data_IF_108440882897
#
_entry.id   IF_108440882897
#
_cell.length_a   1.000
_cell.length_b   1.000
_cell.length_c   1.000
_cell.angle_alpha   90.00
_cell.angle_beta   90.00
_cell.angle_gamma   90.00
#
_symmetry.space_group_name_H-M   'P 1'
#
loop_
_entity.id
_entity.type
_entity.pdbx_description
1 polymer ?
#
# COMPACT_ATOMS: atom_id res chain seq x y z
N UNK A 1 -4.25 16.31 -22.55
CA UNK A 1 -4.86 16.25 -21.56
C UNK A 1 -4.18 16.06 -20.10
N UNK A 2 -3.63 17.01 -19.37
CA UNK A 2 -2.56 16.43 -18.24
C UNK A 2 -3.44 15.25 -17.50
N UNK A 3 -3.52 13.89 -17.29
CA UNK A 3 -3.75 12.77 -16.40
C UNK A 3 -3.35 13.25 -14.88
N UNK A 4 -4.83 13.06 -14.09
CA UNK A 4 -4.87 13.67 -12.95
C UNK A 4 -3.93 13.08 -12.12
N UNK A 5 -3.15 13.72 -10.98
CA UNK A 5 -1.90 13.33 -10.40
C UNK A 5 -2.49 11.98 -9.16
N UNK A 6 -1.43 10.83 -9.51
CA UNK A 6 -1.59 10.21 -8.31
C UNK A 6 0.07 9.41 -7.78
N UNK A 7 -0.14 9.95 -6.33
CA UNK A 7 0.97 9.57 -5.67
C UNK A 7 1.31 11.02 -4.92
N UNK A 8 0.21 11.60 -4.12
CA UNK A 8 0.94 12.74 -3.21
C UNK A 8 0.96 11.98 -1.56
N UNK A 9 1.94 11.84 -1.06
CA UNK A 9 2.16 11.54 0.26
C UNK A 9 1.91 13.19 0.87
N UNK A 10 0.72 13.12 1.92
CA UNK A 10 0.38 14.19 2.79
C UNK A 10 1.68 14.46 3.83
N UNK A 11 2.03 15.40 3.82
CA UNK A 11 3.20 15.56 4.74
C UNK A 11 2.80 16.02 5.87
N UNK A 12 3.76 15.18 6.68
CA UNK A 12 3.73 15.67 8.04
C UNK A 12 5.04 15.49 8.64
N UNK A 13 5.46 16.51 9.84
CA UNK A 13 6.36 16.41 10.51
C UNK A 13 6.62 16.36 11.76
N UNK A 14 7.65 15.03 11.88
CA UNK A 14 7.94 14.89 13.03
C UNK A 14 9.00 15.77 13.84
N UNK A 15 8.80 16.77 14.58
CA UNK A 15 10.38 17.51 15.16
C UNK A 15 10.60 16.53 16.35
N UNK A 16 11.90 15.72 16.38
CA UNK A 16 12.53 15.79 17.64
C UNK A 16 12.45 13.97 18.43
N UNK A 17 13.46 13.30 18.79
CA UNK A 17 13.73 12.71 19.39
C UNK A 17 14.70 11.36 19.09
N UNK A 18 16.10 11.39 18.86
CA UNK A 18 16.37 10.20 18.97
C UNK A 18 16.30 8.92 19.10
N UNK A 19 16.43 7.74 17.83
CA UNK A 19 16.60 6.85 18.47
C UNK A 19 16.76 5.79 16.48
N UNK A 20 18.03 5.34 16.90
CA UNK A 20 18.14 4.03 15.40
C UNK A 20 17.20 3.30 15.44
N UNK A 21 16.45 3.37 14.62
CA UNK A 21 16.15 2.48 13.52
C UNK A 21 16.18 2.46 11.69
N UNK A 22 16.08 1.40 11.48
CA UNK A 22 16.65 0.52 9.90
C UNK A 22 15.35 1.81 9.15
N UNK A 23 15.39 1.89 7.93
CA UNK A 23 15.02 2.63 6.34
C UNK A 23 13.20 2.24 6.82
N UNK A 24 13.69 0.59 6.82
CA UNK A 24 12.41 -0.25 6.44
C UNK A 24 10.95 -0.04 7.85
N UNK A 25 11.38 0.47 9.01
CA UNK A 25 10.75 0.46 10.05
C UNK A 25 10.52 1.91 10.00
N UNK A 26 10.79 2.86 8.82
CA UNK A 26 10.02 4.34 9.44
C UNK A 26 8.96 4.80 7.93
N UNK A 27 9.06 4.10 7.05
CA UNK A 27 8.28 4.14 6.30
C UNK A 27 6.55 3.73 6.82
N UNK A 28 6.97 2.19 7.68
CA UNK A 28 5.46 1.86 8.06
C UNK A 28 4.76 2.93 9.01
N UNK A 29 5.49 3.36 9.85
CA UNK A 29 5.29 4.61 10.71
C UNK A 29 4.15 5.84 10.07
N UNK A 30 4.71 6.10 9.28
CA UNK A 30 4.12 7.32 8.50
C UNK A 30 2.77 6.47 8.10
N UNK A 31 2.35 5.30 7.19
CA UNK A 31 1.25 5.11 6.64
C UNK A 31 0.74 4.54 8.03
N UNK A 32 1.30 4.29 8.89
CA UNK A 32 0.15 4.08 10.23
C UNK A 32 0.26 5.36 11.04
N UNK A 33 0.29 6.41 10.89
CA UNK A 33 0.07 7.71 11.24
C UNK A 33 -0.77 8.33 10.15
N UNK A 34 -0.82 8.05 9.23
CA UNK A 34 -2.27 8.09 7.98
C UNK A 34 -2.99 7.50 8.22
N UNK A 35 -3.25 6.30 8.75
CA UNK A 35 -4.33 5.77 8.56
C UNK A 35 -4.34 5.36 10.35
N UNK A 36 -4.54 6.33 10.98
CA UNK A 36 -4.81 6.36 13.00
C UNK A 36 -4.16 5.33 13.29
N UNK A 37 -3.40 4.57 13.10
CA UNK A 37 -2.52 3.63 13.82
C UNK A 37 -1.64 4.25 14.78
N UNK A 38 -0.76 5.41 14.53
CA UNK A 38 0.14 5.87 15.34
C UNK A 38 -0.32 7.40 15.48
N UNK A 39 0.33 8.08 16.60
CA UNK A 39 -0.07 9.36 16.80
C UNK A 39 1.15 10.64 15.90
N UNK A 40 0.36 11.90 15.86
CA UNK A 40 1.19 12.30 14.93
C UNK A 40 1.54 13.40 15.58
N UNK A 41 2.62 13.91 15.88
CA UNK A 41 3.25 14.89 16.99
C UNK A 41 2.79 16.52 16.65
N UNK A 42 2.97 16.28 15.27
CA UNK A 42 2.80 17.55 14.88
C UNK A 42 1.77 18.16 13.33
N UNK A 43 1.26 18.75 13.39
CA UNK A 43 0.29 19.05 11.49
C UNK A 43 -1.11 17.62 11.78
N UNK A 44 -1.10 17.07 10.33
CA UNK A 44 -2.08 16.51 10.02
C UNK A 44 -2.16 15.69 8.76
N UNK A 45 -2.60 14.74 9.07
CA UNK A 45 -2.62 13.78 7.37
C UNK A 45 -4.34 13.30 6.72
N UNK A 46 -4.08 13.82 5.44
CA UNK A 46 -5.32 13.36 4.67
C UNK A 46 -5.25 12.88 3.88
N UNK A 47 -6.37 12.24 3.64
CA UNK A 47 -6.49 11.11 2.15
C UNK A 47 -7.81 11.78 1.67
N UNK A 48 -7.67 12.30 0.71
CA UNK A 48 -9.25 12.78 -0.39
C UNK A 48 -9.48 14.30 0.54
N UNK A 49 -8.64 14.58 1.29
CA UNK A 49 -8.85 16.36 2.34
C UNK A 49 -9.98 15.72 3.69
N UNK A 50 -9.49 14.65 4.12
CA UNK A 50 -10.10 13.96 5.14
C UNK A 50 -9.57 13.42 6.52
N UNK A 51 -9.48 13.45 7.20
CA UNK A 51 -8.63 12.32 8.52
C UNK A 51 -9.43 11.41 8.10
N UNK A 52 -8.40 10.46 8.38
CA UNK A 52 -9.05 8.47 8.14
C UNK A 52 -9.60 8.12 9.34
N UNK A 53 -9.31 8.70 10.32
CA UNK A 53 -10.25 8.42 11.36
C UNK A 53 -11.94 9.36 11.71
N UNK A 54 -11.83 10.25 10.85
CA UNK A 54 -12.86 10.63 10.59
C UNK A 54 -14.38 10.33 9.55
N UNK A 55 -13.24 9.33 8.47
CA UNK A 55 -14.46 8.58 7.82
C UNK A 55 -15.22 7.62 8.58
N UNK A 56 -17.01 7.87 8.04
CA UNK A 56 -17.69 6.96 9.10
C UNK A 56 -17.32 5.38 9.01
N UNK A 57 -16.84 4.76 7.57
CA UNK A 57 -16.75 3.39 7.31
C UNK A 57 -15.39 3.34 6.28
N UNK A 58 -13.94 3.91 7.31
CA UNK A 58 -12.99 4.08 6.59
C UNK A 58 -12.44 3.15 5.69
N UNK A 59 -12.67 1.80 5.37
CA UNK A 59 -12.25 0.84 4.34
C UNK A 59 -13.23 0.47 3.02
N UNK A 60 -14.30 1.86 3.01
CA UNK A 60 -14.67 1.77 1.55
C UNK A 60 -14.74 3.32 1.02
N UNK A 61 -13.30 3.94 1.82
CA UNK A 61 -13.05 5.16 0.87
C UNK A 61 -11.56 4.62 0.75
N UNK A 62 -10.74 3.72 1.90
CA UNK A 62 -9.23 4.10 1.94
C UNK A 62 -9.31 2.46 2.09
N UNK A 63 -8.71 1.59 1.46
CA UNK A 63 -8.46 0.09 1.33
C UNK A 63 -6.92 0.42 2.14
N UNK A 64 -6.79 -0.54 2.96
CA UNK A 64 -5.32 -0.40 3.63
C UNK A 64 -4.67 -1.59 3.75
N UNK A 65 -3.59 -2.09 3.80
CA UNK A 65 -2.90 -3.21 3.98
C UNK A 65 -1.52 -3.21 4.31
N UNK A 66 -1.12 -3.09 5.55
CA UNK A 66 0.15 -2.83 6.24
C UNK A 66 0.91 -3.47 6.89
N UNK A 67 0.40 -5.21 6.84
CA UNK A 67 1.00 -5.78 7.02
C UNK A 67 0.06 -7.66 6.69
N UNK A 68 0.71 -8.34 5.24
CA UNK A 68 -0.21 -9.42 5.14
C UNK A 68 -0.27 -10.24 6.13
N UNK A 69 0.71 -10.63 7.34
CA UNK A 69 1.40 -11.29 8.02
C UNK A 69 -0.06 -11.25 9.57
N UNK A 70 -0.56 -10.28 9.27
CA UNK A 70 -2.01 -9.77 10.50
C UNK A 70 -3.07 -10.70 10.10
N UNK A 71 -3.25 -11.26 9.12
CA UNK A 71 -4.61 -12.11 8.85
C UNK A 71 -4.99 -13.07 10.03
N UNK A 72 -5.62 -13.48 10.16
CA UNK A 72 -5.95 -14.79 11.51
C UNK A 72 -5.82 -16.25 10.67
N UNK A 73 -4.36 -16.37 11.36
CA UNK A 73 -4.34 -18.22 10.61
C UNK A 73 -5.04 -19.22 10.81
N UNK A 74 -6.02 -19.21 11.93
CA UNK A 74 -7.09 -20.34 11.62
C UNK A 74 -8.23 -20.33 11.06
N UNK A 75 -8.82 -18.62 10.18
CA UNK A 75 -9.74 -18.62 9.68
C UNK A 75 -9.23 -19.09 7.95
N UNK A 76 -10.40 -19.46 7.50
CA UNK A 76 -9.82 -19.93 5.94
C UNK A 76 -10.28 -18.41 4.97
N UNK A 77 -9.98 -18.16 3.82
CA UNK A 77 -9.39 -17.18 2.89
C UNK A 77 -11.09 -16.62 3.02
N UNK A 78 -11.58 -17.32 2.22
CA UNK A 78 -13.04 -16.89 2.17
C UNK A 78 -13.72 -16.44 3.66
N UNK A 79 -13.59 -16.67 4.81
CA UNK A 79 -14.32 -16.21 6.13
C UNK A 79 -13.17 -14.37 6.76
N UNK A 80 -12.02 -14.65 5.98
CA UNK A 80 -11.70 -13.05 5.97
C UNK A 80 -11.81 -12.15 5.21
N UNK A 81 -12.51 -12.26 4.34
CA UNK A 81 -12.99 -11.63 3.06
C UNK A 81 -14.86 -11.64 3.52
N UNK A 82 -15.23 -12.51 3.88
CA UNK A 82 -16.69 -12.26 4.38
C UNK A 82 -16.57 -11.16 5.76
N UNK A 83 -15.41 -11.53 6.66
CA UNK A 83 -15.55 -10.77 7.57
C UNK A 83 -15.35 -8.90 7.31
N UNK A 84 -14.30 -8.78 6.29
CA UNK A 84 -13.95 -7.81 6.01
C UNK A 84 -15.18 -7.26 4.88
N UNK A 85 -16.21 -7.71 4.25
CA UNK A 85 -17.13 -7.20 3.24
C UNK A 85 -18.03 -6.55 4.55
N UNK A 86 -18.78 -7.59 5.45
CA UNK A 86 -19.10 -7.10 6.71
C UNK A 86 -18.94 -5.26 7.27
N UNK A 87 -17.33 -5.63 7.72
CA UNK A 87 -16.76 -4.08 7.99
C UNK A 87 -17.06 -3.37 7.29
N UNK A 88 -16.58 -3.34 6.35
CA UNK A 88 -17.34 -2.28 5.24
C UNK A 88 -18.64 -2.30 4.43
N UNK A 89 -19.74 -3.01 5.15
CA UNK A 89 -21.19 -2.86 4.78
C UNK A 89 -21.36 -3.16 3.21
N UNK A 90 -20.58 -4.69 2.58
CA UNK A 90 -20.68 -5.30 1.29
C UNK A 90 -20.96 -6.39 1.47
N UNK A 91 -22.01 -6.65 0.22
CA UNK A 91 -22.93 -8.25 0.28
C UNK A 91 -21.48 -8.99 0.55
N UNK A 92 -21.73 -10.69 1.00
CA UNK A 92 -20.94 -11.22 1.50
C UNK A 92 -20.53 -12.25 0.14
N UNK A 93 -21.51 -11.95 -1.25
CA UNK A 93 -21.24 -12.72 -2.37
C UNK A 93 -20.18 -11.99 -2.56
N UNK A 94 -19.69 -10.39 -2.10
CA UNK A 94 -18.49 -9.85 -3.00
C UNK A 94 -17.48 -10.74 -2.57
N UNK A 95 -17.46 -11.35 -1.70
CA UNK A 95 -15.58 -11.88 -0.84
C UNK A 95 -15.47 -13.33 -1.91
N UNK A 96 -16.47 -13.70 -2.71
CA UNK A 96 -15.96 -14.87 -4.24
C UNK A 96 -15.68 -14.03 -5.40
N UNK A 97 -15.67 -12.44 -5.61
CA UNK A 97 -15.60 -11.69 -6.28
C UNK A 97 -14.11 -11.26 -6.14
N UNK A 98 -13.71 -11.21 -5.19
CA UNK A 98 -12.45 -10.48 -4.84
C UNK A 98 -11.40 -11.35 -4.52
N UNK A 99 -11.45 -13.10 -4.15
CA UNK A 99 -10.91 -14.26 -4.57
C UNK A 99 -10.51 -14.39 -5.79
N UNK A 100 -11.61 -14.40 -6.79
CA UNK A 100 -11.44 -13.99 -8.22
C UNK A 100 -10.14 -13.16 -8.93
N UNK A 101 -10.72 -12.22 -8.29
CA UNK A 101 -9.94 -11.17 -8.73
C UNK A 101 -8.76 -10.88 -8.01
N UNK A 102 -8.11 -11.52 -6.83
CA UNK A 102 -6.56 -11.74 -6.17
C UNK A 102 -6.08 -13.48 -6.40
N UNK A 103 -7.02 -14.13 -7.82
CA UNK A 103 -6.38 -15.33 -7.99
C UNK A 103 -6.25 -16.22 -6.76
N UNK A 104 -7.39 -16.44 -5.73
CA UNK A 104 -6.94 -17.14 -4.87
C UNK A 104 -8.29 -18.16 -4.50
N UNK A 105 -8.88 -17.90 -5.67
CA UNK A 105 -10.47 -18.93 -6.05
C UNK A 105 -10.34 -20.36 -5.46
N UNK A 106 -9.26 -20.75 -5.71
CA UNK A 106 -9.15 -22.07 -5.45
C UNK A 106 -8.44 -22.33 -4.56
N UNK A 107 -8.45 -21.69 -3.43
CA UNK A 107 -7.24 -21.54 -2.20
C UNK A 107 -8.31 -20.83 -1.44
N UNK A 108 -9.62 -20.18 -1.51
CA UNK A 108 -10.50 -19.80 -0.86
C UNK A 108 -10.66 -20.41 0.47
N UNK A 109 -11.07 -21.79 0.70
CA UNK A 109 -11.40 -22.57 1.88
C UNK A 109 -10.44 -23.48 2.63
N UNK A 110 -9.26 -22.55 2.49
CA UNK A 110 -7.60 -23.38 2.94
C UNK A 110 -7.62 -21.98 4.07
N UNK A 111 -7.66 -22.57 5.17
CA UNK A 111 -7.07 -22.32 6.33
C UNK A 111 -5.64 -21.09 5.77
N UNK A 112 -5.52 -19.65 6.03
CA UNK A 112 -4.71 -18.70 6.31
C UNK A 112 -3.44 -19.22 6.77
N UNK A 113 -3.23 -19.60 8.15
CA UNK A 113 -2.01 -20.94 8.22
C UNK A 113 -1.28 -21.13 7.41
N UNK A 114 -1.63 -21.87 6.11
CA UNK A 114 -1.69 -22.50 5.21
C UNK A 114 -1.16 -22.31 4.18
N UNK A 115 -1.68 -20.58 4.07
CA UNK A 115 -0.72 -19.96 2.34
C UNK A 115 0.19 -19.72 2.98
N UNK A 116 0.87 -19.45 1.76
CA UNK A 116 2.28 -19.34 1.55
C UNK A 116 2.64 -17.56 1.27
N UNK A 117 3.86 -16.95 1.97
CA UNK A 117 3.63 -15.34 1.92
C UNK A 117 3.14 -14.36 0.97
N UNK A 118 3.26 -14.99 -0.31
CA UNK A 118 2.36 -14.60 -1.55
C UNK A 118 0.90 -14.64 -1.73
N UNK A 119 0.30 -15.74 -0.90
CA UNK A 119 -1.36 -15.65 -1.01
C UNK A 119 -1.57 -14.97 0.27
N UNK A 120 -0.91 -14.78 1.41
CA UNK A 120 -1.26 -14.32 2.24
C UNK A 120 -0.98 -12.63 2.13
N UNK A 121 -0.19 -12.22 0.90
CA UNK A 121 0.04 -11.12 -0.16
C UNK A 121 -1.45 -10.48 -0.72
N UNK A 122 -1.57 -11.73 -1.44
CA UNK A 122 -2.87 -11.45 -2.21
C UNK A 122 -4.05 -11.26 -1.22
N UNK A 123 -4.48 -11.96 -0.61
CA UNK A 123 -5.58 -11.88 0.72
C UNK A 123 -5.43 -10.71 1.07
N UNK A 124 -4.21 -10.39 2.17
CA UNK A 124 -4.38 -8.70 1.93
C UNK A 124 -5.02 -7.34 1.22
N UNK A 125 -4.54 -8.00 0.24
CA UNK A 125 -4.81 -6.80 -1.25
C UNK A 125 -6.77 -7.09 -1.55
N UNK A 126 -6.67 -8.56 -1.06
CA UNK A 126 -8.16 -8.62 -1.01
C UNK A 126 -9.18 -7.74 0.10
N UNK A 127 -8.55 -7.70 0.84
CA UNK A 127 -9.23 -6.98 2.62
C UNK A 127 -8.98 -5.89 2.14
N UNK A 128 -7.96 -5.30 1.11
CA UNK A 128 -7.75 -3.97 1.24
C UNK A 128 -9.01 -2.82 -0.03
N UNK A 129 -9.54 -4.28 -1.09
CA UNK A 129 -10.47 -3.66 -2.11
C UNK A 129 -11.68 -4.14 -1.59
N UNK A 130 -12.03 -4.50 -0.91
CA UNK A 130 -13.31 -5.31 -0.13
C UNK A 130 -13.92 -4.22 -0.30
N UNK A 131 -13.78 -2.85 0.17
CA UNK A 131 -14.86 -2.02 0.07
C UNK A 131 -15.39 -1.03 -0.71
N UNK A 132 -14.64 -1.33 -1.84
CA UNK A 132 -14.52 -0.68 -2.89
C UNK A 132 -14.39 0.43 -2.69
N UNK A 133 -12.69 1.04 -2.08
CA UNK A 133 -12.00 2.07 -2.21
C UNK A 133 -11.53 3.04 -3.03
N UNK A 134 -11.97 4.36 -2.95
CA UNK A 134 -11.05 5.42 -3.61
C UNK A 134 -9.72 5.55 -3.60
N UNK A 135 -9.12 5.02 -2.25
CA UNK A 135 -7.56 5.27 -2.32
C UNK A 135 -7.45 3.74 -1.96
N UNK A 136 -5.97 3.46 -1.92
CA UNK A 136 -5.09 2.35 -1.62
C UNK A 136 -3.95 2.67 -0.79
N UNK A 137 -3.87 2.15 0.27
CA UNK A 137 -2.33 2.29 1.21
C UNK A 137 -2.28 1.45 1.47
N UNK A 138 -0.64 1.05 0.66
CA UNK A 138 -0.10 -0.85 0.68
C UNK A 138 1.11 -0.22 1.60
N UNK A 139 1.39 -1.06 2.23
CA UNK A 139 3.23 -1.77 2.91
C UNK A 139 3.62 -2.81 2.24
N UNK A 140 4.67 -2.35 1.23
CA UNK A 140 5.33 -3.61 0.70
C UNK A 140 4.40 -4.69 -0.17
N UNK A 141 3.91 -4.65 -0.83
CA UNK A 141 2.92 -4.97 -1.42
C UNK A 141 3.46 -6.30 -2.39
N UNK A 142 4.66 -6.04 -3.08
CA UNK A 142 5.52 -7.05 -3.77
C UNK A 142 5.73 -7.67 -3.07
N UNK A 143 6.12 -7.91 -1.57
CA UNK A 143 6.64 -8.57 -0.65
C UNK A 143 6.23 -10.57 -0.79
N UNK A 144 7.26 -11.16 -1.29
CA UNK A 144 7.31 -12.42 -0.96
C UNK A 144 6.30 -13.25 -1.90
N UNK A 145 6.22 -11.81 -3.03
CA UNK A 145 5.11 -12.69 -4.62
C UNK A 145 6.57 -12.91 -5.24
N UNK A 146 6.18 -14.22 -6.07
CA UNK A 146 6.85 -14.43 -6.79
C UNK A 146 6.88 -13.48 -8.44
N UNK A 147 8.15 -13.57 -9.39
CA UNK A 147 7.91 -12.77 -10.62
C UNK A 147 6.69 -12.52 -11.08
N UNK A 148 5.45 -13.93 -11.39
CA UNK A 148 4.25 -13.88 -12.14
C UNK A 148 3.36 -12.76 -10.95
N UNK A 149 3.45 -13.51 -9.46
CA UNK A 149 2.75 -12.20 -8.43
C UNK A 149 2.92 -10.57 -8.77
N UNK A 150 4.60 -10.54 -8.72
CA UNK A 150 4.78 -9.32 -9.19
C UNK A 150 3.90 -8.55 -10.16
N UNK A 151 4.33 -8.92 -11.14
CA UNK A 151 3.50 -9.07 -12.95
C UNK A 151 2.07 -8.95 -12.53
N UNK A 152 1.47 -9.87 -12.06
CA UNK A 152 -0.24 -9.33 -11.42
C UNK A 152 -0.66 -8.28 -10.42
N UNK A 153 0.33 -8.26 -9.77
CA UNK A 153 -0.07 -7.13 -8.96
C UNK A 153 0.44 -5.68 -9.52
N UNK A 154 1.15 -5.27 -10.20
CA UNK A 154 1.43 -4.25 -11.28
C UNK A 154 0.00 -4.09 -11.93
N UNK A 155 -0.36 -4.74 -12.75
CA UNK A 155 -1.31 -4.63 -13.50
C UNK A 155 -2.73 -4.46 -12.49
N UNK A 156 -2.91 -4.90 -11.71
CA UNK A 156 -3.35 -4.78 -10.73
C UNK A 156 -3.78 -3.31 -10.13
N UNK A 157 -2.78 -2.65 -10.20
CA UNK A 157 -2.88 -1.44 -9.49
C UNK A 157 -2.93 -0.37 -10.59
N UNK A 158 -2.58 -0.98 -11.83
CA UNK A 158 -2.56 0.00 -13.41
C UNK A 158 -4.39 0.55 -13.44
N UNK A 159 -5.01 -0.83 -13.24
CA UNK A 159 -6.27 -1.36 -13.31
C UNK A 159 -6.96 -0.30 -12.66
N UNK A 160 -6.78 -0.40 -11.59
CA UNK A 160 -7.38 0.43 -10.02
C UNK A 160 -6.85 1.87 -10.38
N UNK A 161 -6.25 2.31 -10.64
CA UNK A 161 -5.74 3.66 -11.14
C UNK A 161 -6.29 4.36 -12.58
N UNK A 162 -6.28 3.41 -13.41
CA UNK A 162 -7.52 3.44 -14.75
C UNK A 162 -8.69 4.19 -14.61
N UNK A 163 -8.96 3.14 -13.43
CA UNK A 163 -10.36 3.40 -12.99
C UNK A 163 -10.89 4.78 -12.31
N UNK A 164 -9.55 5.36 -11.91
CA UNK A 164 -9.83 6.48 -11.42
C UNK A 164 -9.58 6.51 -9.45
N UNK A 165 -8.63 5.29 -9.16
CA UNK A 165 -8.62 5.36 -7.99
C UNK A 165 -7.22 5.72 -7.94
N UNK A 166 -6.70 5.44 -6.37
CA UNK A 166 -5.40 6.42 -6.11
C UNK A 166 -4.68 5.52 -5.31
N UNK A 167 -3.24 5.20 -5.64
CA UNK A 167 -2.64 4.19 -4.38
C UNK A 167 -1.44 4.81 -3.98
N UNK A 168 -1.40 4.98 -3.15
CA UNK A 168 -0.19 5.12 -2.01
C UNK A 168 0.54 3.70 -1.33
N UNK A 169 1.83 3.82 -2.32
CA UNK A 169 2.61 2.26 -1.68
C UNK A 169 3.53 2.72 -1.50
N UNK A 170 4.48 1.92 0.05
CA UNK A 170 5.79 1.62 -0.23
C UNK A 170 6.18 0.61 -0.80
N UNK A 171 7.72 0.72 -1.19
CA UNK A 171 8.29 -0.32 -1.24
C UNK A 171 10.33 -0.23 -1.21
N UNK A 172 10.94 -1.13 -0.86
CA UNK A 172 12.14 -0.71 -0.97
C UNK A 172 13.12 -1.73 -2.22
N UNK A 173 11.89 -2.21 -2.99
CA UNK A 173 11.97 -2.33 -4.68
C UNK A 173 11.93 -1.01 -5.66
N UNK A 174 13.36 -0.80 -5.55
CA UNK A 174 12.89 1.02 -6.50
C UNK A 174 12.53 0.59 -8.06
N UNK A 175 13.20 -0.49 -8.45
CA UNK A 175 12.96 -0.52 -9.88
C UNK A 175 11.55 -1.24 -10.29
N UNK A 176 11.05 -2.21 -8.64
CA UNK A 176 9.53 -2.19 -9.03
C UNK A 176 8.50 -0.95 -9.05
N UNK A 177 8.70 -0.33 -8.33
CA UNK A 177 7.99 1.30 -8.08
C UNK A 177 8.02 2.32 -9.26
N UNK A 178 9.53 2.13 -9.89
CA UNK A 178 9.46 3.39 -11.05
C UNK A 178 8.61 2.53 -12.50
N UNK A 179 8.22 1.41 -12.46
CA UNK A 179 7.59 1.01 -13.67
C UNK A 179 6.08 1.30 -13.04
N UNK A 180 5.30 1.33 -11.93
CA UNK A 180 3.95 1.50 -11.59
C UNK A 180 3.89 3.08 -11.08
N UNK A 181 4.86 3.92 -10.92
CA UNK A 181 4.71 5.23 -10.13
C UNK A 181 4.56 6.32 -10.76
N UNK A 182 3.59 7.07 -11.10
CA UNK A 182 3.54 8.62 -11.38
C UNK A 182 4.63 9.29 -10.59
N UNK A 183 4.32 9.36 -9.50
CA UNK A 183 5.10 9.92 -8.86
C UNK A 183 6.20 8.86 -7.58
N UNK A 184 7.04 9.70 -6.63
CA UNK A 184 7.82 9.10 -6.62
C UNK A 184 8.25 10.47 -5.55
N UNK A 185 8.42 9.57 -4.13
CA UNK A 185 8.91 10.26 -2.79
C UNK A 185 10.23 9.30 -1.81
N UNK A 186 11.18 10.12 -1.57
CA UNK A 186 12.02 9.31 -1.22
C UNK A 186 12.16 10.19 0.46
N UNK A 187 11.66 9.18 1.45
CA UNK A 187 11.99 9.52 2.97
C UNK A 187 13.34 8.71 2.81
N UNK A 188 14.09 9.32 3.72
CA UNK A 188 14.73 8.94 4.90
C UNK A 188 15.48 9.68 6.24
N UNK A 189 15.38 9.11 7.34
CA UNK A 189 15.62 9.50 8.58
C UNK A 189 14.46 10.73 8.85
N UNK A 190 13.38 10.58 8.39
CA UNK A 190 11.85 11.33 8.78
C UNK A 190 12.22 12.93 7.95
N UNK A 191 13.14 12.96 6.55
CA UNK A 191 12.92 13.67 5.98
C UNK A 191 12.44 13.29 4.40
N UNK A 192 11.70 13.82 3.78
CA UNK A 192 11.82 13.55 2.47
C UNK A 192 13.21 14.44 1.42
N UNK A 193 14.35 13.33 1.15
CA UNK A 193 15.27 13.30 0.46
C UNK A 193 14.75 14.05 -1.15
N UNK A 194 13.85 13.96 -1.73
CA UNK A 194 13.55 13.88 -3.09
C UNK A 194 12.31 13.77 -3.18
N UNK A 195 11.42 13.98 -3.96
CA UNK A 195 10.00 14.19 -4.58
C UNK A 195 9.84 14.40 -6.24
N UNK A 196 9.22 13.86 -6.88
CA UNK A 196 9.04 13.82 -8.21
C UNK A 196 8.75 12.56 -9.27
N UNK A 197 7.97 13.22 -10.59
CA UNK A 197 8.12 11.64 -11.29
C UNK A 197 9.27 10.82 -11.50
N UNK A 198 9.27 9.79 -11.72
CA UNK A 198 10.53 8.77 -11.55
C UNK A 198 11.73 9.25 -12.77
N UNK A 199 11.67 9.55 -13.61
CA UNK A 199 11.87 10.65 -14.69
C UNK A 199 12.87 11.56 -14.34
N UNK A 200 12.19 12.27 -13.37
CA UNK A 200 12.72 13.74 -13.20
C UNK A 200 13.77 13.44 -12.05
N UNK A 201 13.77 12.29 -11.19
CA UNK A 201 14.56 11.80 -9.86
C UNK A 201 16.07 11.03 -10.65
N UNK A 202 15.64 10.70 -11.93
CA UNK A 202 17.08 9.31 -12.18
C UNK A 202 17.58 10.91 -13.30
N UNK A 203 19.06 10.80 -12.72
CA UNK A 203 19.89 11.66 -13.59
C UNK A 203 20.39 10.57 -15.20
N UNK A 204 20.25 11.35 -16.23
CA UNK A 204 20.27 10.60 -17.50
C UNK A 204 21.96 9.44 -17.10
N UNK A 205 21.61 8.76 -17.57
CA UNK A 205 22.81 7.12 -17.41
C UNK A 205 22.60 6.76 -16.46
N UNK A 206 21.89 6.70 -15.59
CA UNK A 206 21.64 6.31 -14.09
C UNK A 206 20.36 5.29 -13.91
N UNK A 207 20.72 4.46 -13.49
CA UNK A 207 19.13 3.94 -12.55
C UNK A 207 18.89 4.53 -11.02
N UNK A 208 17.25 4.38 -10.90
CA UNK A 208 16.68 4.81 -9.73
C UNK A 208 17.42 4.61 -8.51
N UNK A 209 18.06 3.04 -8.67
CA UNK A 209 18.35 2.07 -7.51
C UNK A 209 20.40 3.28 -7.07
N UNK A 210 20.79 3.49 -7.96
CA UNK A 210 22.23 4.39 -7.92
C UNK A 210 21.71 6.00 -7.36
N UNK A 211 20.36 6.65 -8.39
CA UNK A 211 20.14 8.02 -7.33
C UNK A 211 19.85 7.42 -6.16
N UNK A 212 19.15 6.47 -5.79
CA UNK A 212 18.78 6.62 -3.80
C UNK A 212 19.84 6.11 -3.56
N UNK A 213 20.82 5.33 -3.59
CA UNK A 213 21.54 4.91 -2.84
C UNK A 213 22.76 6.48 -2.29
N UNK A 214 22.98 7.17 -4.01
CA UNK A 214 23.46 8.75 -3.84
C UNK A 214 23.14 9.47 -2.56
N UNK A 215 21.34 9.72 -3.02
CA UNK A 215 20.18 10.36 -2.00
C UNK A 215 20.91 10.20 -0.18
N UNK A 216 20.92 9.10 0.13
CA UNK A 216 20.94 8.22 1.30
C UNK A 216 22.13 7.43 1.73
N UNK A 217 23.57 7.87 0.87
CA UNK A 217 25.03 8.21 1.49
C UNK A 217 25.33 9.35 2.31
N UNK A 218 24.60 10.09 1.97
CA UNK A 218 24.98 11.47 2.24
C UNK A 218 24.31 11.84 3.64
#
# INVERSE_FOLDING_TARGET
MPRCANASIPCLRPYGGGGGAGIGQRSNRTLRMLTGLASIDAGGALIGGRRFVDLPVPGREVGVMLDASAQPAGMAGIEVLRSAALLTRQPLTRADEVLERVGLAGAGRKRVGQYSLGMRQRLGIGVALMGEPRYLVLDEPANGLDPVGIHWMRGLLDDFAAAGGTVLLSSHLLGEVAAIADHLVVIHHGRILAEGAPADLVSPGRDLESAFLSLTAA
#
